data_IF_223893219543
#
_entry.id   IF_223893219543
#
_cell.length_a   1.000
_cell.length_b   1.000
_cell.length_c   1.000
_cell.angle_alpha   90.00
_cell.angle_beta   90.00
_cell.angle_gamma   90.00
#
_symmetry.space_group_name_H-M   'P 1'
#
loop_
_entity.id
_entity.type
_entity.pdbx_description
1 polymer ?
#
# COMPACT_ATOMS: atom_id res chain seq x y z
N UNK A 1 -28.30 -84.81 21.09
CA UNK A 1 -27.17 -84.01 20.86
C UNK A 1 -26.67 -83.47 20.22
N UNK A 2 -27.58 -81.73 19.53
CA UNK A 2 -26.79 -80.54 19.24
C UNK A 2 -27.30 -79.26 20.02
N UNK A 3 -26.85 -78.65 20.63
CA UNK A 3 -27.08 -77.45 21.42
C UNK A 3 -26.62 -76.58 20.43
N UNK A 4 -27.76 -75.18 20.55
CA UNK A 4 -27.55 -73.82 19.79
C UNK A 4 -26.98 -73.21 20.60
N UNK A 5 -25.70 -72.73 20.66
CA UNK A 5 -25.52 -71.73 21.43
C UNK A 5 -25.69 -70.16 20.72
N UNK A 6 -26.52 -69.05 21.30
CA UNK A 6 -26.86 -67.83 20.64
C UNK A 6 -25.62 -66.98 20.96
N UNK A 7 -25.10 -66.45 20.27
CA UNK A 7 -24.12 -65.73 20.54
C UNK A 7 -24.62 -63.96 20.21
N UNK A 8 -24.68 -63.51 21.00
CA UNK A 8 -25.31 -62.09 21.35
C UNK A 8 -24.05 -61.21 20.81
N UNK A 9 -23.84 -60.72 19.85
CA UNK A 9 -23.13 -59.66 19.21
C UNK A 9 -23.97 -57.92 19.55
N UNK A 10 -23.07 -57.58 20.53
CA UNK A 10 -22.57 -56.22 21.04
C UNK A 10 -22.02 -55.24 20.31
N UNK A 11 -22.88 -54.76 19.64
CA UNK A 11 -22.60 -53.68 18.82
C UNK A 11 -21.92 -52.30 19.48
N UNK A 12 -20.80 -52.06 19.98
CA UNK A 12 -20.47 -50.78 20.46
C UNK A 12 -20.84 -49.79 19.30
N UNK A 13 -21.40 -49.10 19.26
CA UNK A 13 -22.10 -48.19 18.38
C UNK A 13 -20.66 -46.87 19.40
N UNK A 14 -19.84 -46.51 18.71
CA UNK A 14 -18.70 -45.49 19.02
C UNK A 14 -19.92 -44.69 18.42
N UNK A 15 -20.01 -43.11 19.52
CA UNK A 15 -20.64 -41.94 19.10
C UNK A 15 -19.36 -41.23 18.83
N UNK A 16 -19.13 -41.11 17.79
CA UNK A 16 -18.05 -39.57 16.66
C UNK A 16 -18.59 -38.69 17.50
N UNK A 17 -18.21 -38.10 18.27
CA UNK A 17 -18.24 -36.76 18.92
C UNK A 17 -17.59 -35.88 17.90
N UNK A 18 -17.53 -35.60 16.76
CA UNK A 18 -17.60 -34.24 15.75
C UNK A 18 -16.88 -33.14 16.98
N UNK A 19 -15.90 -33.05 17.68
CA UNK A 19 -15.95 -31.67 18.23
C UNK A 19 -15.88 -30.45 16.69
N UNK A 20 -16.26 -29.34 17.37
CA UNK A 20 -16.61 -28.32 16.14
C UNK A 20 -15.22 -28.40 16.17
N UNK A 21 -14.55 -28.32 14.94
CA UNK A 21 -13.18 -27.50 14.48
C UNK A 21 -13.44 -26.12 14.34
N UNK A 22 -12.52 -24.90 15.40
CA UNK A 22 -12.66 -23.43 15.32
C UNK A 22 -12.64 -23.58 13.78
N UNK A 23 -13.59 -22.88 13.77
CA UNK A 23 -13.93 -21.90 12.15
C UNK A 23 -12.21 -21.78 12.07
N UNK A 24 -11.41 -21.42 11.24
CA UNK A 24 -10.17 -20.96 10.73
C UNK A 24 -10.73 -19.82 10.46
N UNK A 25 -10.68 -18.81 11.13
CA UNK A 25 -11.01 -17.51 10.39
C UNK A 25 -10.22 -17.38 9.55
N UNK A 26 -10.80 -16.70 8.14
CA UNK A 26 -9.71 -17.01 6.85
C UNK A 26 -9.40 -16.06 7.14
N UNK A 27 -7.87 -15.71 7.18
CA UNK A 27 -7.76 -14.04 7.17
C UNK A 27 -7.54 -13.65 5.49
N UNK A 28 -7.70 -12.24 5.50
CA UNK A 28 -8.05 -11.54 4.65
C UNK A 28 -7.02 -11.44 3.69
N UNK A 29 -7.24 -11.91 2.26
CA UNK A 29 -6.17 -11.87 1.48
C UNK A 29 -5.26 -10.69 1.16
N UNK A 30 -4.07 -10.37 1.45
CA UNK A 30 -3.38 -9.62 1.55
C UNK A 30 -3.64 -9.07 -0.22
N UNK A 31 -3.27 -7.42 0.06
CA UNK A 31 -3.32 -6.81 -1.76
C UNK A 31 -1.52 -6.66 -1.76
N UNK A 32 -1.51 -7.44 -3.30
CA UNK A 32 -0.19 -7.44 -3.55
C UNK A 32 -0.24 -6.25 -5.12
N UNK A 33 1.04 -6.10 -5.82
CA UNK A 33 0.83 -5.60 -6.55
C UNK A 33 1.89 -6.74 -8.10
N UNK A 34 0.41 -6.07 -9.38
CA UNK A 34 1.14 -7.05 -10.43
C UNK A 34 1.21 -6.35 -11.38
N UNK A 35 2.34 -6.25 -12.29
CA UNK A 35 2.33 -4.71 -13.15
C UNK A 35 1.75 -3.73 -12.92
N UNK A 36 0.61 -3.22 -13.40
CA UNK A 36 -0.24 -2.29 -13.33
C UNK A 36 -1.49 -2.38 -12.47
N UNK A 37 -1.60 -3.62 -12.02
CA UNK A 37 -2.96 -3.68 -10.99
C UNK A 37 -2.37 -4.30 -9.92
N UNK A 38 -3.34 -3.47 -8.69
CA UNK A 38 -3.68 -4.46 -7.61
C UNK A 38 -3.73 -5.57 -7.24
N UNK A 39 -3.73 -6.86 -6.53
CA UNK A 39 -4.16 -8.16 -6.67
C UNK A 39 -4.68 -8.65 -5.61
N UNK A 40 -5.58 -9.36 -5.22
CA UNK A 40 -6.68 -9.80 -4.12
C UNK A 40 -5.96 -11.53 -4.24
N UNK A 41 -4.51 -11.76 -4.30
CA UNK A 41 -4.72 -12.86 -4.85
C UNK A 41 -4.31 -12.98 -6.40
N UNK A 42 -5.32 -13.82 -6.83
CA UNK A 42 -5.20 -14.28 -8.45
C UNK A 42 -6.10 -13.40 -8.50
N UNK A 43 -6.61 -12.29 -8.14
CA UNK A 43 -7.93 -11.43 -8.65
C UNK A 43 -7.74 -9.84 -8.37
N UNK A 44 -7.97 -9.43 -9.72
CA UNK A 44 -7.28 -8.11 -9.82
C UNK A 44 -8.93 -7.11 -8.77
N UNK A 45 -7.95 -6.61 -8.27
CA UNK A 45 -8.21 -5.64 -6.81
C UNK A 45 -8.72 -4.24 -7.24
N UNK A 46 -9.87 -3.66 -7.34
CA UNK A 46 -10.64 -2.35 -7.70
C UNK A 46 -10.34 -1.50 -6.23
N UNK A 47 -10.03 -0.64 -5.88
CA UNK A 47 -10.41 0.50 -4.81
C UNK A 47 -11.54 1.00 -5.11
N UNK A 48 -12.69 0.65 -4.28
CA UNK A 48 -13.87 1.29 -4.27
C UNK A 48 -14.36 1.73 -2.85
N UNK A 49 -13.44 2.98 -2.66
CA UNK A 49 -13.15 3.62 -1.19
C UNK A 49 -13.61 5.03 -0.73
N UNK A 50 -13.57 5.24 0.31
CA UNK A 50 -13.66 6.69 1.06
C UNK A 50 -12.90 7.30 2.10
N UNK A 51 -12.53 8.29 2.03
CA UNK A 51 -11.61 8.75 2.52
C UNK A 51 -12.29 9.60 4.24
N UNK A 52 -11.41 8.55 5.31
CA UNK A 52 -12.32 8.57 6.78
C UNK A 52 -10.91 9.47 7.70
N UNK A 53 -11.34 10.50 7.77
CA UNK A 53 -10.25 11.28 9.37
C UNK A 53 -11.18 12.32 9.51
N UNK A 54 -12.03 11.59 11.06
CA UNK A 54 -12.42 12.55 11.43
C UNK A 54 -11.96 13.84 12.41
N UNK A 55 -12.82 15.35 11.50
CA UNK A 55 -11.63 16.44 12.11
C UNK A 55 -11.00 16.72 10.79
N UNK A 56 -11.18 16.12 9.80
CA UNK A 56 -10.22 16.08 8.48
C UNK A 56 -8.43 16.03 9.02
N UNK A 57 -7.54 15.71 8.01
CA UNK A 57 -6.32 15.66 8.36
C UNK A 57 -5.79 16.83 9.09
N UNK A 58 -6.47 18.04 8.87
CA UNK A 58 -5.93 19.19 10.00
C UNK A 58 -6.51 18.40 11.69
N UNK A 59 -7.63 17.64 11.89
CA UNK A 59 -8.14 16.98 12.91
C UNK A 59 -6.56 16.50 13.86
N UNK A 60 -5.87 15.85 13.25
CA UNK A 60 -4.47 14.84 13.78
C UNK A 60 -4.85 14.02 15.09
N UNK A 61 -6.05 13.20 14.53
CA UNK A 61 -7.08 12.00 15.48
C UNK A 61 -6.83 11.14 14.92
N UNK A 62 -6.71 10.02 15.77
CA UNK A 62 -6.89 8.41 15.24
C UNK A 62 -7.93 7.79 15.31
N UNK A 63 -8.62 7.82 14.54
CA UNK A 63 -10.30 7.00 14.32
C UNK A 63 -9.85 5.67 14.67
N UNK A 64 -8.89 4.94 14.36
CA UNK A 64 -8.70 3.29 14.59
C UNK A 64 -8.09 3.03 15.86
N UNK A 65 -7.35 3.95 16.53
CA UNK A 65 -6.98 3.69 17.83
C UNK A 65 -8.18 3.89 19.10
N UNK A 66 -9.31 4.55 18.74
CA UNK A 66 -10.82 4.54 19.45
C UNK A 66 -12.08 3.46 18.87
N UNK A 67 -12.58 2.33 19.79
CA UNK A 67 -12.66 1.28 19.51
C UNK A 67 -14.56 2.00 18.94
N UNK A 68 -15.10 2.81 19.97
CA UNK A 68 -16.45 3.54 19.71
C UNK A 68 -16.79 4.03 17.84
N UNK A 69 -15.18 4.95 18.06
CA UNK A 69 -15.41 5.65 16.72
C UNK A 69 -15.69 4.65 15.29
N UNK A 70 -14.41 3.36 15.48
CA UNK A 70 -14.13 2.50 14.43
C UNK A 70 -15.52 1.94 14.27
N UNK A 71 -16.13 1.20 15.32
CA UNK A 71 -17.37 0.40 15.31
C UNK A 71 -18.06 1.09 14.93
N UNK A 72 -18.59 2.26 15.05
CA UNK A 72 -20.16 3.48 14.77
C UNK A 72 -20.18 3.27 13.09
N UNK A 73 -18.71 4.04 12.55
CA UNK A 73 -17.89 3.96 10.86
C UNK A 73 -17.91 2.60 10.21
N UNK A 74 -17.99 1.89 10.71
CA UNK A 74 -17.71 0.45 10.09
C UNK A 74 -19.17 -0.17 10.08
N UNK A 75 -20.41 0.53 10.51
CA UNK A 75 -21.60 0.36 9.96
C UNK A 75 -22.31 1.02 9.24
N UNK A 76 -21.87 1.88 8.27
CA UNK A 76 -21.84 3.14 7.57
C UNK A 76 -21.10 2.68 6.25
N UNK A 77 -20.12 1.98 6.50
CA UNK A 77 -19.04 1.38 5.65
C UNK A 77 -19.28 0.35 4.78
N UNK A 78 -19.86 -0.32 5.99
CA UNK A 78 -20.76 -1.94 5.33
C UNK A 78 -22.36 -1.36 4.39
N UNK A 79 -22.43 -0.47 4.92
CA UNK A 79 -24.10 0.50 4.13
C UNK A 79 -23.26 0.57 2.86
N UNK A 80 -22.31 1.56 2.73
CA UNK A 80 -21.94 2.09 1.52
C UNK A 80 -21.39 0.81 0.89
N UNK A 81 -20.97 -0.59 1.11
CA UNK A 81 -20.43 -1.17 0.35
C UNK A 81 -19.14 -0.51 -0.22
N UNK A 82 -18.16 -0.32 0.61
CA UNK A 82 -16.72 0.17 0.16
C UNK A 82 -16.06 -0.68 0.67
N UNK A 83 -15.18 -1.45 0.02
CA UNK A 83 -13.86 -2.01 0.25
C UNK A 83 -12.34 -1.34 0.65
N UNK A 84 -12.42 -0.03 0.67
CA UNK A 84 -11.12 0.69 1.60
C UNK A 84 -11.43 1.80 2.50
N UNK A 85 -10.65 2.08 3.25
CA UNK A 85 -10.87 2.88 3.46
C UNK A 85 -9.67 3.76 3.36
N UNK A 86 -9.34 5.41 4.05
CA UNK A 86 -8.17 5.92 3.26
C UNK A 86 -8.49 6.61 5.29
N UNK A 87 -6.81 6.82 5.74
CA UNK A 87 -6.34 7.31 7.26
C UNK A 87 -5.40 7.96 6.47
N UNK A 88 -5.50 9.58 7.33
CA UNK A 88 -4.19 10.41 7.05
C UNK A 88 -3.15 10.70 8.25
N UNK A 89 -3.67 10.19 9.21
CA UNK A 89 -3.24 10.09 10.54
C UNK A 89 -3.44 9.14 11.70
N UNK A 90 -2.51 8.45 12.23
CA UNK A 90 -2.58 7.42 13.30
C UNK A 90 -1.56 7.72 14.47
N UNK A 91 -2.05 7.59 15.61
CA UNK A 91 -1.04 7.54 16.51
C UNK A 91 -0.10 6.42 16.46
N UNK A 92 1.04 6.31 15.95
CA UNK A 92 1.64 4.68 16.43
C UNK A 92 2.32 4.54 17.59
N UNK A 93 1.56 5.13 18.33
CA UNK A 93 2.17 5.11 19.92
C UNK A 93 1.38 3.98 20.79
N UNK A 94 -0.05 3.85 20.04
CA UNK A 94 -1.14 3.09 20.50
C UNK A 94 -1.83 1.53 19.99
N UNK A 95 -2.23 0.85 20.17
CA UNK A 95 -2.87 -0.07 19.56
C UNK A 95 -4.30 -0.02 18.56
N UNK A 96 -3.99 -0.75 17.37
CA UNK A 96 -5.26 -0.74 16.43
C UNK A 96 -5.81 -1.82 16.16
N UNK A 97 -5.40 -3.13 17.02
CA UNK A 97 -5.82 -4.89 16.69
C UNK A 97 -7.40 -4.90 16.59
N UNK A 98 -7.94 -3.80 17.55
CA UNK A 98 -9.31 -4.16 17.80
C UNK A 98 -10.26 -3.70 16.20
N UNK A 99 -10.15 -2.66 15.95
CA UNK A 99 -10.56 -1.59 14.63
C UNK A 99 -10.13 -2.42 13.33
N UNK A 100 -9.09 -2.52 12.93
CA UNK A 100 -8.11 -3.46 12.20
C UNK A 100 -8.96 -4.69 11.77
N UNK A 101 -9.07 -5.64 12.95
CA UNK A 101 -9.67 -6.63 13.00
C UNK A 101 -10.94 -6.53 12.10
N UNK A 102 -11.82 -5.87 13.16
CA UNK A 102 -13.24 -5.42 12.76
C UNK A 102 -13.47 -4.88 11.20
N UNK A 103 -12.11 -4.62 10.93
CA UNK A 103 -12.38 -4.11 9.22
C UNK A 103 -11.85 -5.20 8.45
N UNK A 104 -10.74 -6.25 9.01
CA UNK A 104 -10.67 -7.40 7.98
C UNK A 104 -11.82 -8.15 8.11
N UNK A 105 -12.20 -8.53 8.96
CA UNK A 105 -13.95 -9.06 8.94
C UNK A 105 -14.77 -8.94 8.28
N UNK A 106 -15.22 -7.11 7.94
CA UNK A 106 -15.92 -7.15 7.09
C UNK A 106 -15.36 -7.12 5.68
N UNK A 107 -13.83 -7.29 5.48
CA UNK A 107 -13.41 -7.16 3.84
C UNK A 107 -13.21 -5.77 3.87
N UNK A 108 -12.66 -4.97 4.85
CA UNK A 108 -12.62 -3.74 4.41
C UNK A 108 -10.63 -3.55 4.62
N UNK A 109 -10.61 -2.84 3.27
CA UNK A 109 -8.91 -2.38 3.45
C UNK A 109 -8.88 -1.17 4.27
N UNK A 110 -7.14 -0.90 4.82
CA UNK A 110 -6.85 0.58 4.52
C UNK A 110 -5.61 0.76 3.64
N UNK A 111 -5.65 1.87 3.31
CA UNK A 111 -4.78 2.90 2.91
C UNK A 111 -4.58 3.85 3.92
N UNK A 112 -2.82 3.85 4.02
CA UNK A 112 -2.12 4.78 5.40
C UNK A 112 -1.48 5.54 5.09
N UNK A 113 -1.39 6.95 5.32
CA UNK A 113 -0.44 7.68 5.32
C UNK A 113 0.13 7.48 6.20
N UNK A 114 1.87 7.22 6.60
CA UNK A 114 2.26 7.26 6.82
C UNK A 114 2.98 8.67 7.63
N UNK A 115 2.43 9.52 7.39
CA UNK A 115 2.65 10.74 7.80
C UNK A 115 1.95 11.43 8.96
N UNK A 116 1.94 12.86 9.19
CA UNK A 116 1.11 13.58 10.38
C UNK A 116 1.45 14.88 9.73
N UNK A 117 0.82 15.70 10.57
CA UNK A 117 1.04 17.15 10.53
C UNK A 117 2.56 17.33 11.16
N UNK A 118 2.30 16.95 12.17
CA UNK A 118 4.06 17.16 12.88
C UNK A 118 5.68 16.35 12.18
N UNK A 119 5.15 14.88 11.49
CA UNK A 119 5.87 14.06 11.36
C UNK A 119 5.81 13.71 9.54
N UNK A 120 6.63 15.01 8.94
CA UNK A 120 6.00 14.86 7.48
C UNK A 120 7.32 15.43 6.73
N UNK A 121 7.30 15.42 5.36
CA UNK A 121 8.49 15.85 4.82
C UNK A 121 8.11 17.43 4.63
N UNK A 122 8.68 18.38 4.70
CA UNK A 122 7.98 19.89 4.75
C UNK A 122 8.47 20.54 3.38
N UNK A 123 7.54 20.60 2.62
CA UNK A 123 7.57 20.72 0.92
C UNK A 123 8.55 22.04 0.51
N UNK A 124 8.19 23.35 1.83
CA UNK A 124 8.93 24.39 1.42
C UNK A 124 10.65 24.36 1.85
N UNK A 125 11.02 23.66 3.26
CA UNK A 125 12.11 23.38 3.88
C UNK A 125 12.59 21.65 3.66
N UNK A 126 12.74 20.89 2.88
CA UNK A 126 12.47 19.44 2.73
C UNK A 126 13.83 18.56 2.81
N UNK A 127 15.40 19.73 3.03
CA UNK A 127 16.35 19.02 3.57
C UNK A 127 16.07 18.70 5.33
N UNK A 128 15.92 20.04 6.19
CA UNK A 128 15.89 19.61 7.49
C UNK A 128 14.95 18.56 7.83
N UNK A 129 13.88 18.33 7.25
CA UNK A 129 12.62 17.41 7.11
C UNK A 129 12.82 16.25 7.31
N UNK A 130 13.67 15.85 6.33
CA UNK A 130 14.02 14.55 6.37
C UNK A 130 15.02 13.95 7.45
N UNK A 131 14.87 13.26 8.58
CA UNK A 131 15.83 13.39 9.43
C UNK A 131 15.25 12.17 10.33
N UNK A 132 15.92 11.54 11.50
CA UNK A 132 15.87 10.27 11.86
C UNK A 132 14.37 10.29 13.03
N UNK A 133 14.17 11.98 13.73
CA UNK A 133 12.90 11.91 14.46
C UNK A 133 11.82 11.56 13.26
N UNK A 134 11.85 12.41 11.96
CA UNK A 134 10.84 11.88 11.23
C UNK A 134 10.89 10.53 10.77
N UNK A 135 11.80 9.64 10.35
CA UNK A 135 12.15 8.43 10.16
C UNK A 135 11.68 7.58 10.53
N UNK A 136 12.02 7.78 12.48
CA UNK A 136 11.39 6.89 13.48
C UNK A 136 9.88 6.94 13.81
N UNK A 137 8.97 8.17 13.16
CA UNK A 137 7.78 8.08 13.41
C UNK A 137 7.39 7.40 11.88
N UNK A 138 7.45 7.60 10.81
CA UNK A 138 7.37 6.89 9.85
C UNK A 138 7.51 5.74 10.01
N UNK A 139 8.26 5.32 10.27
CA UNK A 139 8.97 3.46 10.55
C UNK A 139 8.23 2.75 11.82
N UNK A 140 7.69 3.23 12.60
CA UNK A 140 7.03 2.74 13.86
C UNK A 140 5.32 2.79 13.45
N UNK A 141 4.66 3.64 12.18
CA UNK A 141 3.63 3.54 12.08
C UNK A 141 3.76 2.26 10.64
N UNK A 142 4.92 2.20 10.41
CA UNK A 142 4.73 0.87 9.11
C UNK A 142 4.97 -0.41 10.17
N UNK A 143 5.95 -0.46 11.13
CA UNK A 143 5.82 -1.54 12.30
C UNK A 143 4.74 -1.74 12.70
N UNK A 144 3.67 -1.04 13.11
CA UNK A 144 2.50 -1.38 14.00
C UNK A 144 1.58 -2.04 12.74
N UNK A 145 1.63 -0.97 11.32
CA UNK A 145 0.23 -1.27 10.43
C UNK A 145 0.64 -2.87 9.37
N UNK A 146 1.93 -3.02 9.20
CA UNK A 146 2.60 -4.16 8.55
C UNK A 146 1.81 -4.89 8.26
N UNK A 147 2.14 -5.69 10.47
CA UNK A 147 1.27 -7.03 10.64
C UNK A 147 -0.28 -6.76 10.06
N UNK A 148 -0.54 -6.14 9.71
CA UNK A 148 -1.95 -6.56 9.48
C UNK A 148 -2.22 -6.89 8.36
N UNK A 149 -3.40 -7.61 8.15
CA UNK A 149 -3.44 -8.55 6.34
C UNK A 149 -4.16 -7.44 5.83
N UNK A 150 -5.20 -6.45 5.97
CA UNK A 150 -5.65 -5.69 5.80
C UNK A 150 -5.25 -4.78 5.21
N UNK A 151 -3.85 -3.91 6.03
CA UNK A 151 -3.31 -2.82 5.27
C UNK A 151 -2.99 -3.27 3.51
N UNK A 152 -3.70 -2.45 2.96
CA UNK A 152 -3.54 -2.58 1.52
C UNK A 152 -2.02 -1.82 0.94
N UNK A 153 -1.92 -0.88 1.91
CA UNK A 153 -1.06 0.19 1.17
C UNK A 153 -0.55 0.87 2.09
N UNK A 154 0.65 1.59 2.10
CA UNK A 154 1.00 3.18 2.51
C UNK A 154 1.56 4.05 1.99
N UNK A 155 1.24 5.11 2.25
CA UNK A 155 1.55 6.56 1.26
C UNK A 155 2.68 7.01 2.13
N UNK A 156 4.01 7.26 1.46
CA UNK A 156 5.04 7.74 2.01
C UNK A 156 5.22 9.15 1.87
N UNK A 157 3.93 10.02 1.00
CA UNK A 157 3.58 11.53 1.45
C UNK A 157 2.32 11.95 0.30
N UNK A 158 1.86 12.88 0.78
CA UNK A 158 0.37 13.23 0.46
C UNK A 158 0.41 15.25 -0.36
N UNK A 159 0.78 15.05 -1.35
CA UNK A 159 0.28 15.75 -2.00
C UNK A 159 1.89 17.21 -1.60
N UNK A 160 3.00 16.62 -1.77
CA UNK A 160 4.37 17.46 -0.66
C UNK A 160 4.80 18.19 -2.00
N UNK A 161 4.81 17.23 -3.58
CA UNK A 161 5.08 18.21 -5.27
C UNK A 161 3.71 18.71 -5.44
N UNK A 162 3.45 20.06 -5.30
CA UNK A 162 2.43 20.66 -5.41
C UNK A 162 2.09 21.52 -7.02
N UNK A 163 1.68 22.28 -6.73
CA UNK A 163 1.52 23.79 -7.93
C UNK A 163 2.71 25.02 -7.64
N UNK A 164 3.30 25.12 -6.62
CA UNK A 164 4.39 25.64 -6.78
C UNK A 164 5.77 24.92 -7.18
N UNK A 165 6.50 25.57 -8.18
CA UNK A 165 7.90 24.62 -8.83
C UNK A 165 8.61 24.41 -8.00
N UNK A 166 9.15 25.23 -6.94
CA UNK A 166 9.76 24.56 -6.08
C UNK A 166 9.30 23.71 -5.41
N UNK A 167 8.24 23.34 -5.17
CA UNK A 167 8.27 22.25 -4.56
C UNK A 167 8.96 20.77 -4.95
N UNK A 168 8.90 20.97 -6.30
CA UNK A 168 9.08 19.40 -7.08
C UNK A 168 10.11 19.06 -6.60
N UNK A 169 11.49 19.82 -5.68
CA UNK A 169 12.40 19.43 -5.19
C UNK A 169 12.35 18.47 -3.71
N UNK A 170 11.32 18.96 -3.15
CA UNK A 170 10.79 17.83 -1.97
C UNK A 170 10.88 16.14 -2.50
N UNK A 171 10.13 16.36 -3.90
CA UNK A 171 10.21 14.93 -4.14
C UNK A 171 11.21 13.22 -4.23
N UNK A 172 12.40 14.49 -4.17
CA UNK A 172 13.79 13.62 -3.97
C UNK A 172 13.80 12.98 -2.50
N UNK A 173 13.28 13.91 -0.98
CA UNK A 173 12.68 13.08 0.20
C UNK A 173 12.07 12.32 0.36
N UNK A 174 10.78 12.51 -0.52
CA UNK A 174 9.53 11.57 0.01
C UNK A 174 10.17 10.12 -0.64
N UNK A 175 10.75 9.88 -2.20
CA UNK A 175 11.46 9.14 -2.68
C UNK A 175 12.22 8.49 -1.90
N UNK A 176 13.21 9.17 -0.95
CA UNK A 176 14.16 8.47 -0.22
C UNK A 176 13.63 8.01 1.03
N UNK A 177 11.86 8.70 1.17
CA UNK A 177 11.56 8.00 2.65
C UNK A 177 11.12 6.44 1.80
N UNK A 178 10.42 6.61 0.93
CA UNK A 178 9.64 5.30 0.33
C UNK A 178 10.96 3.92 0.28
N UNK A 179 12.40 4.26 -0.03
CA UNK A 179 13.29 3.55 0.09
C UNK A 179 13.73 3.32 1.53
N UNK A 180 13.77 4.17 2.29
CA UNK A 180 13.73 3.86 3.80
C UNK A 180 12.77 3.18 3.90
N UNK A 181 11.34 3.05 4.22
CA UNK A 181 10.15 2.16 4.42
C UNK A 181 10.37 1.25 3.85
N UNK A 182 10.97 0.52 2.56
CA UNK A 182 11.52 -0.82 1.94
C UNK A 182 12.46 -1.67 2.31
N UNK A 183 13.68 -0.57 2.94
CA UNK A 183 14.70 -0.96 3.73
C UNK A 183 14.54 -1.35 5.21
N UNK A 184 13.01 -1.12 5.59
CA UNK A 184 12.93 -1.17 7.15
C UNK A 184 11.87 -2.25 7.12
N UNK A 185 11.08 -2.87 6.32
CA UNK A 185 10.25 -3.63 6.05
C UNK A 185 11.00 -4.91 5.96
N UNK A 186 12.05 -4.45 5.02
CA UNK A 186 12.88 -5.86 4.66
C UNK A 186 13.98 -5.99 5.71
N UNK A 187 14.43 -5.21 6.71
CA UNK A 187 15.38 -5.74 7.40
C UNK A 187 15.15 -6.16 8.68
N UNK A 188 13.48 -5.95 8.95
CA UNK A 188 12.66 -6.21 10.08
C UNK A 188 11.96 -7.62 9.43
N UNK A 189 11.82 -7.77 8.50
CA UNK A 189 10.84 -9.36 8.07
C UNK A 189 9.81 -9.28 8.22
N UNK A 190 9.07 -7.66 7.87
CA UNK A 190 7.68 -7.37 8.09
C UNK A 190 7.04 -7.60 6.88
N UNK A 191 5.82 -8.11 6.19
CA UNK A 191 5.32 -8.23 5.31
C UNK A 191 5.38 -6.80 4.81
N UNK A 192 5.67 -6.97 3.09
CA UNK A 192 6.08 -6.07 2.29
C UNK A 192 4.76 -5.61 1.66
N UNK A 193 4.14 -4.48 2.00
CA UNK A 193 3.33 -3.71 2.03
C UNK A 193 3.62 -3.16 0.86
N UNK A 194 2.77 -2.56 -0.11
CA UNK A 194 3.22 -1.74 -1.35
C UNK A 194 2.99 -0.43 -0.63
N UNK A 195 4.24 0.15 -1.11
CA UNK A 195 4.43 1.84 -0.79
C UNK A 195 3.86 2.77 -2.20
N UNK A 196 3.65 3.77 -1.98
CA UNK A 196 3.57 4.55 -2.79
C UNK A 196 3.09 5.90 -2.61
N UNK A 197 2.69 6.94 -3.57
CA UNK A 197 2.74 8.66 -3.20
C UNK A 197 1.58 9.05 -3.56
N UNK A 198 0.80 9.47 -2.75
CA UNK A 198 -0.50 10.54 -3.02
C UNK A 198 -0.02 11.74 -4.01
N UNK A 199 -0.13 12.04 -5.12
CA UNK A 199 -0.04 13.53 -5.67
C UNK A 199 -0.81 14.61 -5.62
N UNK A 200 -0.75 15.99 -5.73
CA UNK A 200 -1.86 16.67 -6.46
C UNK A 200 -2.11 16.50 -8.21
N UNK A 201 -3.33 16.87 -7.98
CA UNK A 201 -3.50 17.14 -9.94
C UNK A 201 -2.60 18.16 -10.85
N UNK A 202 -1.58 18.32 -10.36
CA UNK A 202 -1.37 19.71 -11.44
C UNK A 202 -0.65 19.78 -12.49
N UNK A 203 -1.03 20.01 -13.41
CA UNK A 203 -1.47 20.23 -14.99
C UNK A 203 0.17 20.01 -15.73
N UNK A 204 0.85 20.89 -14.85
CA UNK A 204 2.11 20.73 -15.47
C UNK A 204 3.45 20.07 -14.93
N UNK A 205 2.95 19.12 -14.10
CA UNK A 205 4.28 18.61 -13.65
C UNK A 205 3.70 17.11 -12.89
N UNK A 206 2.36 16.55 -13.34
CA UNK A 206 1.62 15.26 -13.11
C UNK A 206 2.23 14.37 -13.69
N UNK A 207 2.69 14.17 -14.76
CA UNK A 207 3.20 13.19 -15.59
C UNK A 207 4.96 13.10 -14.75
N UNK A 208 6.01 14.07 -15.03
CA UNK A 208 7.17 14.52 -14.62
C UNK A 208 7.19 13.77 -12.77
N UNK A 209 5.60 13.76 -12.24
CA UNK A 209 6.11 13.14 -10.87
C UNK A 209 5.61 11.85 -10.59
N UNK A 210 4.50 11.58 -11.77
CA UNK A 210 4.31 9.91 -11.77
C UNK A 210 5.65 9.42 -12.32
N UNK A 211 6.38 9.75 -13.61
CA UNK A 211 7.71 9.36 -14.16
C UNK A 211 8.81 9.12 -12.74
N UNK A 212 9.01 10.27 -12.69
CA UNK A 212 10.14 10.22 -11.36
C UNK A 212 10.08 9.37 -10.48
N UNK A 213 8.53 9.05 -9.56
CA UNK A 213 8.75 8.08 -8.76
C UNK A 213 8.21 6.85 -8.91
N UNK A 214 8.25 6.15 -10.44
CA UNK A 214 8.75 5.29 -10.93
C UNK A 214 9.80 4.58 -11.45
N UNK A 215 10.72 6.03 -11.71
CA UNK A 215 12.14 5.92 -12.40
C UNK A 215 13.04 5.40 -11.00
N UNK A 216 14.36 5.06 -11.54
CA UNK A 216 15.39 4.81 -10.81
C UNK A 216 15.67 3.26 -10.41
N UNK A 217 16.55 3.24 -9.23
CA UNK A 217 16.14 1.55 -8.65
C UNK A 217 15.43 1.44 -8.25
N UNK A 218 15.11 -0.10 -8.13
CA UNK A 218 13.94 -0.57 -7.89
C UNK A 218 13.77 -1.00 -6.15
N UNK A 219 14.66 -0.58 -5.66
CA UNK A 219 14.05 0.12 -3.85
C UNK A 219 13.64 1.11 -3.81
N UNK A 220 13.73 1.88 -4.18
CA UNK A 220 13.10 3.41 -4.37
C UNK A 220 11.89 3.76 -5.59
N UNK A 221 11.72 2.84 -6.16
CA UNK A 221 10.24 3.49 -7.09
C UNK A 221 9.10 2.90 -5.94
N UNK A 222 8.22 4.03 -6.26
CA UNK A 222 7.01 3.58 -5.75
C UNK A 222 6.23 2.40 -6.17
N UNK A 223 5.44 1.09 -6.06
CA UNK A 223 4.70 0.20 -6.02
C UNK A 223 3.50 0.43 -6.85
N UNK A 224 3.04 1.85 -6.67
CA UNK A 224 2.03 2.47 -7.07
C UNK A 224 2.19 3.88 -6.87
N UNK A 225 0.96 4.85 -7.66
CA UNK A 225 0.78 6.01 -7.74
C UNK A 225 -0.43 6.46 -7.48
N UNK A 226 -0.57 7.22 -7.06
CA UNK A 226 -2.10 7.93 -6.93
C UNK A 226 -1.89 9.16 -6.68
N UNK A 227 -3.28 10.05 -7.21
CA UNK A 227 -3.26 11.16 -7.57
C UNK A 227 -4.68 11.94 -6.72
N UNK A 228 -5.19 13.13 -6.42
CA UNK A 228 -6.16 13.65 -5.63
C UNK A 228 -6.82 14.18 -6.93
N UNK A 229 -8.07 13.66 -7.73
CA UNK A 229 -8.63 14.85 -8.96
C UNK A 229 -9.68 14.82 -8.67
N UNK A 230 -10.29 16.21 -8.81
CA UNK A 230 -11.30 16.90 -8.51
C UNK A 230 -12.05 17.15 -9.82
N UNK A 231 -11.41 17.08 -10.95
CA UNK A 231 -11.78 17.15 -12.12
C UNK A 231 -13.65 16.74 -12.75
N UNK A 232 -13.48 15.66 -12.32
CA UNK A 232 -15.02 15.55 -12.72
C UNK A 232 -16.09 15.68 -11.58
N UNK A 233 -16.99 17.19 -11.77
CA UNK A 233 -17.80 17.67 -11.34
C UNK A 233 -19.17 17.31 -11.77
N UNK A 234 -19.93 16.37 -11.66
CA UNK A 234 -21.31 15.56 -12.08
C UNK A 234 -21.37 15.52 -13.63
N UNK A 235 -20.15 15.34 -14.69
CA UNK A 235 -19.81 15.38 -15.65
C UNK A 235 -20.11 14.18 -16.53
N UNK A 236 -19.15 14.03 -17.34
CA UNK A 236 -18.86 12.57 -18.26
C UNK A 236 -17.10 12.63 -18.27
N UNK A 237 -16.16 11.83 -18.35
CA UNK A 237 -15.26 11.27 -18.10
C UNK A 237 -14.00 12.14 -19.42
N UNK A 238 -14.39 12.66 -20.75
CA UNK A 238 -14.32 13.40 -21.48
C UNK A 238 -14.50 14.88 -20.91
N UNK A 239 -15.47 15.18 -20.45
CA UNK A 239 -15.36 16.77 -20.02
C UNK A 239 -14.41 16.92 -18.99
N UNK A 240 -14.31 15.75 -18.23
CA UNK A 240 -13.54 15.67 -17.50
C UNK A 240 -12.30 15.56 -17.61
N UNK A 241 -11.84 15.85 -18.64
CA UNK A 241 -10.43 14.81 -19.19
C UNK A 241 -9.66 13.62 -18.58
N UNK A 242 -10.71 13.03 -18.28
CA UNK A 242 -10.12 11.90 -17.44
C UNK A 242 -9.94 10.92 -18.61
N UNK A 243 -10.28 10.62 -19.28
CA UNK A 243 -10.09 10.00 -20.84
C UNK A 243 -8.58 9.97 -21.15
N UNK A 244 -8.13 11.86 -21.60
CA UNK A 244 -7.00 12.17 -22.03
C UNK A 244 -5.85 11.82 -20.85
N UNK A 245 -6.10 12.27 -19.36
CA UNK A 245 -5.20 11.42 -18.21
C UNK A 245 -5.33 9.50 -18.15
N UNK A 246 -6.23 8.97 -18.81
CA UNK A 246 -5.89 7.40 -18.89
C UNK A 246 -4.86 7.19 -19.96
N UNK A 247 -5.66 7.68 -20.70
CA UNK A 247 -4.78 7.79 -22.00
C UNK A 247 -2.90 7.97 -21.97
N UNK A 248 -2.78 9.17 -21.17
CA UNK A 248 -1.56 9.59 -21.03
C UNK A 248 -0.32 8.91 -20.14
N UNK A 249 -1.47 7.78 -19.30
CA UNK A 249 -0.86 7.00 -18.65
C UNK A 249 -0.94 5.72 -18.71
N UNK A 250 -1.19 5.13 -20.19
CA UNK A 250 -1.55 3.99 -20.72
C UNK A 250 -0.06 3.04 -20.59
N UNK A 251 1.02 3.34 -20.71
CA UNK A 251 2.08 2.62 -20.53
C UNK A 251 2.79 3.02 -19.27
N UNK A 252 2.14 3.48 -18.28
CA UNK A 252 2.87 3.27 -16.44
C UNK A 252 2.69 1.75 -16.02
N UNK A 253 4.03 1.17 -15.33
CA UNK A 253 4.21 0.35 -15.33
C UNK A 253 3.76 -0.62 -13.72
N UNK A 254 3.06 0.46 -13.17
CA UNK A 254 2.45 0.17 -11.89
C UNK A 254 0.90 1.30 -11.56
N UNK A 255 0.03 0.56 -10.64
CA UNK A 255 -1.16 0.30 -10.29
C UNK A 255 -1.23 1.89 -10.23
N UNK A 256 -2.04 2.52 -10.81
CA UNK A 256 -2.55 4.21 -10.68
C UNK A 256 -3.97 3.86 -10.02
N UNK A 257 -4.62 4.27 -8.42
CA UNK A 257 -5.73 5.02 -8.42
C UNK A 257 -6.12 6.45 -8.41
N UNK A 258 -7.34 6.81 -7.83
CA UNK A 258 -7.30 8.32 -7.63
C UNK A 258 -7.45 8.36 -6.00
N UNK A 259 -6.50 8.85 -5.40
CA UNK A 259 -6.37 8.69 -3.77
C UNK A 259 -7.53 9.75 -3.49
N UNK A 260 -8.32 10.62 -4.31
CA UNK A 260 -9.24 11.38 -3.73
C UNK A 260 -9.99 11.48 -5.06
N UNK A 261 -11.25 11.64 -4.65
CA UNK A 261 -12.02 12.12 -6.07
C UNK A 261 -13.74 12.58 -5.35
N UNK A 262 -14.57 13.69 -6.22
CA UNK A 262 -15.77 13.34 -5.75
C UNK A 262 -15.66 15.05 -5.60
N UNK A 263 -16.08 15.88 -6.49
CA UNK A 263 -15.77 17.52 -6.71
C UNK A 263 -17.07 18.20 -6.08
N UNK A 264 -17.39 18.97 -5.54
CA UNK A 264 -18.30 19.58 -5.21
C UNK A 264 -18.47 20.73 -5.53
N UNK A 265 -18.20 21.34 -6.42
CA UNK A 265 -18.35 22.41 -7.01
C UNK A 265 -20.01 22.59 -7.86
N UNK A 266 -20.37 21.10 -7.94
CA UNK A 266 -21.93 20.96 -8.28
C UNK A 266 -21.97 20.06 -7.22
N UNK A 267 -24.01 19.66 -7.45
CA UNK A 267 -24.04 18.55 -6.78
C UNK A 267 -23.49 17.36 -7.22
N UNK A 268 -23.18 16.01 -5.96
CA UNK A 268 -22.77 15.01 -6.55
C UNK A 268 -23.34 14.06 -6.89
N UNK A 269 -23.42 13.40 -8.60
CA UNK A 269 -24.34 12.37 -8.76
C UNK A 269 -23.67 11.14 -8.94
N UNK A 270 -22.14 11.18 -8.51
CA UNK A 270 -21.29 9.80 -8.53
C UNK A 270 -21.04 9.68 -9.40
N UNK A 271 -21.15 10.02 -10.64
CA UNK A 271 -21.09 9.53 -11.98
C UNK A 271 -19.72 9.25 -12.35
N UNK A 272 -18.84 9.12 -11.70
CA UNK A 272 -17.31 9.37 -11.35
C UNK A 272 -17.58 7.52 -11.37
N UNK A 273 -17.71 7.12 -10.10
CA UNK A 273 -17.67 5.85 -9.91
C UNK A 273 -18.25 4.43 -11.49
N UNK A 274 -19.45 5.64 -11.57
CA UNK A 274 -19.98 4.47 -12.95
C UNK A 274 -18.61 4.74 -13.76
N UNK A 275 -17.57 5.65 -14.40
CA UNK A 275 -16.66 5.99 -14.95
C UNK A 275 -15.75 4.83 -14.75
N UNK A 276 -15.34 5.18 -13.41
CA UNK A 276 -14.17 4.15 -12.35
C UNK A 276 -14.29 2.52 -13.17
N UNK A 277 -15.68 2.14 -12.89
CA UNK A 277 -16.08 0.72 -12.78
C UNK A 277 -16.63 0.16 -14.42
N UNK A 278 -16.75 1.11 -15.50
CA UNK A 278 -17.17 0.81 -16.75
C UNK A 278 -16.18 0.87 -18.30
N UNK A 279 -15.60 2.58 -17.74
CA UNK A 279 -14.60 2.84 -19.35
C UNK A 279 -13.40 2.12 -19.09
N UNK A 280 -13.77 1.59 -20.69
CA UNK A 280 -12.22 0.60 -20.74
C UNK A 280 -10.83 1.54 -20.89
N UNK A 281 -10.94 2.75 -20.92
CA UNK A 281 -9.44 3.10 -21.20
C UNK A 281 -8.90 3.65 -19.93
N UNK A 282 -10.43 3.75 -18.48
CA UNK A 282 -9.74 4.11 -17.25
C UNK A 282 -9.97 2.30 -16.34
N UNK A 283 -10.55 1.93 -16.80
CA UNK A 283 -10.48 0.41 -16.22
C UNK A 283 -8.81 -0.06 -16.63
N UNK A 284 -8.42 0.46 -18.04
CA UNK A 284 -6.86 -0.66 -18.05
C UNK A 284 -5.49 0.07 -17.24
N UNK A 285 -6.08 1.33 -17.00
CA UNK A 285 -4.80 2.05 -16.40
C UNK A 285 -5.04 2.47 -14.89
N UNK A 286 -6.39 2.62 -14.56
CA UNK A 286 -6.65 2.98 -12.98
C UNK A 286 -7.22 1.96 -12.35
N UNK A 287 -7.23 1.43 -11.20
CA UNK A 287 -7.43 0.71 -9.99
C UNK A 287 -8.31 1.35 -10.03
N UNK A 288 -9.29 2.06 -9.38
CA UNK A 288 -10.42 2.77 -9.05
C UNK A 288 -10.03 3.96 -7.96
N UNK A 289 -10.57 4.16 -6.50
CA UNK A 289 -10.63 5.13 -6.05
C UNK A 289 -11.16 5.47 -4.72
N UNK A 290 -10.80 6.92 -4.03
CA UNK A 290 -11.64 6.74 -2.57
C UNK A 290 -12.27 8.13 -3.04
N UNK A 291 -13.96 8.34 -2.53
CA UNK A 291 -14.97 9.44 -2.27
C UNK A 291 -13.75 9.92 -1.36
N UNK A 292 -13.87 11.43 -1.25
CA UNK A 292 -13.67 12.45 -0.23
C UNK A 292 -14.51 13.25 0.23
N UNK A 293 -15.40 12.87 1.49
CA UNK A 293 -14.93 12.17 2.25
C UNK A 293 -15.94 12.24 3.26
N UNK A 294 -15.72 11.17 4.35
CA UNK A 294 -16.97 10.68 5.06
C UNK A 294 -16.97 11.92 5.99
N UNK A 295 -16.75 11.85 6.79
CA UNK A 295 -16.81 13.25 8.04
C UNK A 295 -17.34 14.65 6.80
N UNK A 296 -18.41 15.65 7.46
CA UNK A 296 -18.76 16.54 7.08
C UNK A 296 -18.20 17.65 7.66
N UNK A 297 -17.05 18.33 7.19
CA UNK A 297 -16.30 19.13 7.73
C UNK A 297 -16.48 20.83 7.32
N UNK A 298 -15.87 21.85 7.57
CA UNK A 298 -15.70 23.31 6.91
C UNK A 298 -15.88 23.08 5.50
N UNK A 299 -15.21 22.31 4.97
CA UNK A 299 -14.76 22.42 3.14
C UNK A 299 -16.42 21.85 2.21
N UNK A 300 -17.15 21.12 3.41
CA UNK A 300 -18.62 20.91 2.34
C UNK A 300 -18.19 19.61 1.81
N UNK A 301 -17.63 18.52 2.17
CA UNK A 301 -17.38 17.10 1.04
C UNK A 301 -17.75 16.26 2.09
N UNK A 302 -18.22 16.42 3.34
CA UNK A 302 -18.66 15.03 3.93
C UNK A 302 -20.26 14.41 3.32
N UNK A 303 -20.43 12.88 3.89
CA UNK A 303 -21.56 12.80 3.30
C UNK A 303 -22.19 12.34 4.93
N UNK A 304 -21.53 11.96 6.01
CA UNK A 304 -22.13 12.11 7.17
C UNK A 304 -22.10 13.38 7.62
N UNK A 305 -22.66 13.47 8.55
CA UNK A 305 -22.26 14.37 9.93
C UNK A 305 -22.41 13.83 11.41
N UNK A 306 -21.11 14.41 12.14
CA UNK A 306 -20.98 13.60 13.60
C UNK A 306 -21.60 13.91 15.23
N UNK A 307 -22.36 13.95 15.48
CA UNK A 307 -22.67 14.77 16.61
C UNK A 307 -22.40 13.51 17.85
N UNK A 308 -21.60 13.72 18.58
CA UNK A 308 -21.00 12.31 19.96
C UNK A 308 -21.21 11.04 19.02
N UNK A 309 -21.48 10.59 19.52
CA UNK A 309 -21.92 8.59 19.19
C UNK A 309 -22.94 8.68 17.70
N UNK A 310 -23.81 9.80 17.34
CA UNK A 310 -24.64 9.96 16.42
C UNK A 310 -24.44 10.04 15.10
N UNK A 311 -24.60 9.20 14.33
CA UNK A 311 -23.82 9.31 12.63
C UNK A 311 -25.29 9.80 11.88
N UNK A 312 -25.72 11.46 11.59
CA UNK A 312 -26.44 11.37 10.54
C UNK A 312 -26.03 11.07 9.22
N UNK A 313 -26.69 10.56 7.83
CA UNK A 313 -26.80 10.37 6.82
C UNK A 313 -27.16 11.93 6.26
N UNK A 314 -26.30 12.52 5.42
CA UNK A 314 -26.87 13.44 4.87
C UNK A 314 -27.12 13.37 2.94
N UNK A 315 -27.26 14.17 2.37
CA UNK A 315 -28.40 13.58 1.47
C UNK A 315 -27.87 13.20 0.31
N UNK A 316 -26.09 13.34 0.01
CA UNK A 316 -25.37 12.38 -0.72
C UNK A 316 -24.96 11.02 -0.32
N UNK A 317 -25.36 10.53 1.06
CA UNK A 317 -25.19 9.11 1.73
C UNK A 317 -26.14 7.96 0.90
N UNK A 318 -27.33 8.30 0.56
CA UNK A 318 -28.23 7.48 -0.66
C UNK A 318 -27.63 7.06 -1.76
N UNK A 319 -27.80 8.26 -2.44
CA UNK A 319 -26.96 8.23 -3.70
C UNK A 319 -25.96 7.91 -3.75
N UNK A 320 -24.92 7.72 -2.72
CA UNK A 320 -23.69 6.91 -2.87
C UNK A 320 -23.35 5.58 -2.73
N UNK A 321 -24.45 5.11 -1.77
CA UNK A 321 -24.62 3.44 -1.37
C UNK A 321 -25.23 3.32 -2.88
N UNK A 322 -26.40 3.64 -3.47
CA UNK A 322 -26.85 3.42 -4.96
C UNK A 322 -25.65 3.49 -6.24
N UNK A 323 -24.86 4.33 -6.21
CA UNK A 323 -24.18 4.04 -7.13
C UNK A 323 -22.92 3.03 -6.59
N UNK A 324 -22.52 2.92 -5.85
CA UNK A 324 -21.34 1.84 -5.63
C UNK A 324 -22.08 -0.04 -5.77
N UNK A 325 -23.43 0.10 -5.78
CA UNK A 325 -24.15 -1.03 -6.47
C UNK A 325 -24.59 -0.64 -7.37
N UNK A 326 -24.71 -0.20 -8.37
CA UNK A 326 -25.01 -0.19 -9.50
C UNK A 326 -23.91 -0.08 -10.45
N UNK A 327 -23.03 0.24 -9.93
CA UNK A 327 -21.94 -0.37 -10.87
C UNK A 327 -21.00 -1.07 -10.02
N UNK A 328 -20.79 -1.93 -9.71
CA UNK A 328 -20.23 -2.89 -9.51
C UNK A 328 -18.53 -3.13 -10.14
N UNK A 329 -17.67 -3.90 -9.36
CA UNK A 329 -16.04 -3.88 -10.22
C UNK A 329 -15.97 -4.83 -11.35
N UNK A 330 -15.48 -4.55 -12.05
CA UNK A 330 -15.19 -5.78 -13.01
C UNK A 330 -14.48 -7.11 -12.32
N UNK A 331 -14.53 -8.28 -12.58
CA UNK A 331 -13.83 -9.33 -11.92
C UNK A 331 -12.81 -9.95 -13.02
N UNK A 332 -12.71 -9.40 -13.80
CA UNK A 332 -11.11 -9.86 -15.01
C UNK A 332 -10.38 -8.69 -14.56
N UNK A 333 -9.29 -9.10 -15.42
CA UNK A 333 -8.30 -7.89 -15.65
C UNK A 333 -8.15 -6.82 -15.86
N UNK A 334 -9.43 -6.27 -16.71
CA UNK A 334 -9.95 -5.39 -17.38
C UNK A 334 -8.69 -4.73 -17.95
N UNK A 335 -8.11 -5.11 -18.57
CA UNK A 335 -7.28 -4.37 -19.26
C UNK A 335 -5.55 -4.45 -18.91
N UNK A 336 -5.75 -4.32 -17.45
CA UNK A 336 -4.58 -4.52 -16.61
C UNK A 336 -3.30 -5.18 -17.13
N UNK A 337 -1.95 -5.09 -17.27
CA UNK A 337 -1.14 -5.50 -18.07
C UNK A 337 -0.35 -6.25 -16.56
N UNK A 338 0.14 -7.54 -16.88
CA UNK A 338 0.84 -8.23 -16.22
C UNK A 338 2.55 -7.82 -15.91
N UNK A 339 2.78 -7.31 -16.88
CA UNK A 339 4.35 -6.10 -16.75
C UNK A 339 4.77 -5.06 -16.31
N UNK A 340 5.45 -5.13 -15.48
CA UNK A 340 6.42 -4.08 -14.69
C UNK A 340 6.75 -3.50 -16.14
N UNK A 341 6.65 -2.17 -15.90
CA UNK A 341 7.54 -1.31 -16.78
C UNK A 341 8.04 -0.19 -15.73
N UNK A 342 9.48 -0.01 -15.83
CA UNK A 342 10.15 1.36 -15.12
C UNK A 342 9.98 2.81 -16.12
N UNK A 343 10.09 3.60 -15.31
CA UNK A 343 9.65 5.47 -15.91
C UNK A 343 11.43 5.72 -16.55
N UNK A 344 11.45 5.89 -17.53
CA UNK A 344 12.52 7.10 -17.43
C UNK A 344 12.44 7.93 -16.54
N UNK A 345 13.67 8.74 -16.02
CA UNK A 345 13.43 9.73 -14.52
C UNK A 345 13.40 10.92 -15.37
N UNK A 346 12.33 12.00 -15.01
CA UNK A 346 12.02 13.43 -15.92
C UNK A 346 13.51 14.34 -15.90
N UNK A 347 13.61 14.65 -17.44
CA UNK A 347 15.06 15.73 -17.04
C UNK A 347 14.10 16.91 -16.40
N UNK A 348 15.21 18.28 -16.51
CA UNK A 348 15.39 19.25 -15.39
C UNK A 348 14.09 20.63 -16.72
N UNK A 349 13.59 21.07 -16.28
CA UNK A 349 12.84 22.08 -17.31
C UNK A 349 12.38 22.88 -16.33
N UNK A 350 11.28 24.29 -16.94
CA UNK A 350 10.94 24.97 -16.22
C UNK A 350 9.53 24.70 -15.14
N UNK A 351 8.99 23.61 -14.92
CA UNK A 351 8.09 22.84 -14.35
C UNK A 351 8.77 22.08 -13.42
N UNK A 352 10.31 21.15 -13.66
CA UNK A 352 10.60 20.12 -12.53
C UNK A 352 12.07 20.61 -12.44
N UNK A 353 12.23 20.65 -10.89
CA UNK A 353 13.62 21.05 -10.88
C UNK A 353 14.46 20.59 -10.42
N UNK A 354 14.50 19.08 -10.34
CA UNK A 354 15.35 17.65 -10.27
C UNK A 354 15.22 17.55 -11.93
N UNK A 355 17.10 17.36 -11.99
CA UNK A 355 17.99 17.06 -12.65
C UNK A 355 18.66 15.68 -12.72
N UNK A 356 18.53 14.59 -11.27
CA UNK A 356 19.09 14.00 -10.36
C UNK A 356 18.27 12.74 -10.03
N UNK A 357 18.51 11.87 -10.66
CA UNK A 357 18.15 10.49 -9.83
C UNK A 357 18.39 10.03 -8.40
N UNK A 358 19.37 10.84 -7.96
CA UNK A 358 20.12 10.30 -6.94
C UNK A 358 19.50 11.30 -5.28
N UNK A 359 19.38 10.56 -4.24
CA UNK A 359 18.60 10.34 -3.42
C UNK A 359 19.52 10.73 -2.32
N UNK A 360 18.84 11.61 -1.09
CA UNK A 360 19.64 11.82 0.20
C UNK A 360 19.66 10.78 0.68
N UNK A 361 20.53 10.19 1.63
CA UNK A 361 21.29 9.14 2.33
C UNK A 361 20.15 9.41 3.83
N UNK A 362 19.94 8.56 4.33
CA UNK A 362 19.35 8.07 4.88
C UNK A 362 20.47 8.15 6.25
N UNK A 363 19.72 9.30 7.40
CA UNK A 363 20.03 9.68 8.72
C UNK A 363 20.84 8.57 9.30
N UNK A 364 22.10 8.62 9.88
CA UNK A 364 22.95 8.09 10.29
C UNK A 364 22.16 7.12 11.86
N UNK A 365 21.68 8.24 12.45
CA UNK A 365 20.91 7.89 13.47
C UNK A 365 19.61 7.18 13.33
N UNK A 366 19.20 7.11 12.17
CA UNK A 366 18.16 6.45 12.05
C UNK A 366 18.43 4.82 11.16
N UNK A 367 19.55 4.28 10.95
CA UNK A 367 20.08 3.12 10.64
C UNK A 367 19.75 2.14 12.06
N UNK A 368 19.61 2.53 12.95
CA UNK A 368 19.51 1.87 14.44
C UNK A 368 18.25 1.29 14.02
N UNK A 369 17.34 1.90 13.57
CA UNK A 369 16.27 1.33 13.99
C UNK A 369 15.72 0.34 12.59
N UNK A 370 16.21 0.05 11.75
CA UNK A 370 16.32 -0.96 10.53
C UNK A 370 17.23 -2.64 11.70
N UNK A 371 17.80 -2.43 12.55
CA UNK A 371 18.04 -3.34 13.18
C UNK A 371 17.61 -3.66 14.37
N UNK A 372 17.17 -2.83 15.16
CA UNK A 372 16.75 -2.79 16.72
C UNK A 372 14.67 -3.14 16.28
N UNK A 373 14.28 -1.88 15.56
CA UNK A 373 13.14 -2.51 15.19
C UNK A 373 13.06 -0.69 15.48
N UNK A 374 11.46 0.16 15.36
CA UNK A 374 11.53 1.45 15.89
C UNK A 374 11.31 1.71 17.56
N UNK A 375 10.85 0.51 18.00
CA UNK A 375 10.66 0.64 19.30
C UNK A 375 8.94 1.78 19.26
N UNK A 376 8.40 2.37 20.50
CA UNK A 376 7.48 3.00 20.68
C UNK A 376 7.91 4.16 20.21
N UNK A 377 6.56 4.37 19.04
CA UNK A 377 6.84 5.17 18.04
C UNK A 377 6.14 7.35 18.81
N UNK A 378 6.55 8.04 18.60
CA UNK A 378 6.25 9.06 18.97
C UNK A 378 4.72 9.79 19.20
N UNK A 379 3.74 9.06 18.54
CA UNK A 379 2.49 9.17 18.71
C UNK A 379 1.99 10.96 17.97
N UNK A 380 0.81 11.21 18.01
CA UNK A 380 0.14 12.40 17.38
C UNK A 380 0.89 13.76 18.57
N UNK A 381 1.06 13.17 19.44
CA UNK A 381 1.55 14.49 20.68
C UNK A 381 2.86 14.94 20.91
N UNK A 382 3.45 14.23 19.91
CA UNK A 382 5.37 14.60 20.21
C UNK A 382 5.73 15.92 19.80
N UNK A 383 6.94 16.02 19.70
CA UNK A 383 7.39 17.41 19.32
C UNK A 383 7.70 17.95 17.88
N UNK A 384 7.30 16.59 17.20
CA UNK A 384 7.36 16.99 15.86
C UNK A 384 8.68 16.90 15.43
N UNK A 385 8.64 16.68 13.35
CA UNK A 385 10.49 16.67 13.29
C UNK A 385 10.85 18.03 11.85
N UNK A 386 9.70 18.47 11.38
CA UNK A 386 9.97 19.59 10.08
C UNK A 386 11.06 19.94 9.91
N UNK A 387 11.56 20.32 11.22
CA UNK A 387 13.02 21.63 11.54
C UNK A 387 14.00 20.82 11.91
N UNK A 388 14.05 19.75 12.37
CA UNK A 388 15.16 19.11 13.20
C UNK A 388 16.33 18.12 12.81
N UNK A 389 16.61 18.39 11.33
CA UNK A 389 17.16 17.76 10.39
C UNK A 389 18.62 18.82 10.13
N UNK A 390 19.87 18.15 9.59
CA UNK A 390 20.71 19.51 8.97
C UNK A 390 20.36 20.19 7.91
N UNK A 391 21.18 21.43 7.83
CA UNK A 391 20.90 22.06 6.54
C UNK A 391 21.02 21.61 5.54
N UNK A 392 22.11 20.26 5.45
CA UNK A 392 22.29 19.59 4.40
C UNK A 392 22.60 17.71 4.47
N UNK A 393 22.43 17.38 3.20
CA UNK A 393 22.51 15.92 3.48
C UNK A 393 22.75 15.20 2.14
N UNK A 394 23.84 14.46 2.38
CA UNK A 394 25.14 13.76 1.21
C UNK A 394 24.18 12.85 0.24
N UNK A 395 24.41 12.67 -0.63
CA UNK A 395 23.57 11.78 -1.75
C UNK A 395 23.86 10.68 -1.11
N UNK A 396 23.13 9.53 -1.38
CA UNK A 396 22.91 8.11 -0.62
C UNK A 396 23.93 7.71 -2.66
N UNK A 397 24.41 6.74 -2.45
CA UNK A 397 24.81 5.41 -3.58
C UNK A 397 23.35 4.50 -4.45
N UNK A 398 23.18 5.18 -5.26
CA UNK A 398 22.03 4.29 -5.94
C UNK A 398 21.72 2.48 -5.86
N UNK A 399 20.71 2.66 -5.53
CA UNK A 399 20.73 0.90 -4.73
C UNK A 399 21.06 0.76 -3.89
N UNK A 400 21.54 1.83 -2.88
CA UNK A 400 21.76 1.71 -1.59
C UNK A 400 21.09 0.65 -0.18
N UNK A 401 19.63 0.63 -1.11
CA UNK A 401 18.22 0.13 -0.18
C UNK A 401 18.20 -1.20 -0.36
N UNK A 402 17.63 -2.17 0.83
CA UNK A 402 17.78 -3.36 1.07
C UNK A 402 16.41 -4.05 0.61
N UNK A 403 15.11 -3.14 0.79
CA UNK A 403 14.10 -3.52 0.09
C UNK A 403 13.59 -3.69 -1.55
N UNK A 404 13.07 -4.63 -1.98
CA UNK A 404 12.50 -4.69 -3.52
C UNK A 404 11.13 -3.90 -3.53
N UNK A 405 9.77 -4.59 -4.46
CA UNK A 405 8.65 -4.43 -4.85
C UNK A 405 7.95 -5.49 -3.81
N UNK A 406 6.89 -4.50 -3.91
CA UNK A 406 5.92 -5.73 -2.87
C UNK A 406 5.15 -6.45 -3.80
N UNK A 407 6.18 -7.55 -4.85
CA UNK A 407 5.25 -8.27 -5.62
C UNK A 407 4.73 -9.50 -4.67
N UNK A 408 3.53 -10.14 -5.43
CA UNK A 408 2.65 -11.43 -4.61
C UNK A 408 3.94 -12.55 -4.62
N UNK A 409 5.11 -12.38 -5.73
CA UNK A 409 6.04 -13.84 -5.78
C UNK A 409 7.03 -13.55 -4.23
N UNK A 410 6.75 -14.36 -3.35
CA UNK A 410 7.00 -14.26 -1.55
C UNK A 410 8.73 -14.10 -2.28
N UNK A 411 9.42 -13.03 -1.21
CA UNK A 411 11.14 -12.82 -1.64
C UNK A 411 12.04 -14.16 -1.03
N UNK A 412 12.09 -15.31 -2.13
CA UNK A 412 13.43 -15.88 -1.55
C UNK A 412 15.08 -14.86 -1.59
N UNK A 413 15.46 -14.12 -0.43
CA UNK A 413 16.26 -13.70 -0.61
C UNK A 413 17.45 -14.65 -1.25
N UNK A 414 18.08 -14.68 -2.15
CA UNK A 414 19.27 -15.50 -2.74
C UNK A 414 20.25 -14.65 -2.12
N UNK A 415 20.65 -15.03 -0.91
CA UNK A 415 22.21 -13.96 -0.38
C UNK A 415 23.43 -14.91 -1.31
N UNK A 416 23.97 -14.08 -2.31
CA UNK A 416 25.33 -14.10 -3.19
C UNK A 416 26.27 -13.48 -2.36
N UNK A 417 26.39 -14.09 -0.78
CA UNK A 417 27.93 -14.29 0.05
C UNK A 417 29.03 -14.80 -1.19
N UNK A 418 29.59 -13.83 -1.69
CA UNK A 418 31.02 -14.18 -2.43
C UNK A 418 32.16 -14.73 -1.25
N UNK A 419 31.80 -16.47 -1.01
CA UNK A 419 33.04 -16.48 -0.07
C UNK A 419 34.68 -16.88 -0.54
N UNK A 420 35.06 -15.46 -0.73
CA UNK A 420 36.82 -16.23 -0.68
C UNK A 420 36.85 -17.00 0.57
N UNK A 421 37.45 -18.07 0.17
CA UNK A 421 38.24 -19.42 1.24
C UNK A 421 39.39 -19.46 0.65
N UNK A 422 40.23 -19.03 1.63
CA UNK A 422 41.79 -19.44 1.80
C UNK A 422 42.12 -20.94 2.77
N UNK A 423 42.61 -21.28 2.78
CA UNK A 423 43.23 -22.76 3.23
C UNK A 423 43.11 -22.72 4.13
N UNK A 424 43.26 -24.04 5.40
CA UNK A 424 44.61 -25.05 4.91
C UNK A 424 44.13 -26.46 5.74
N UNK A 425 43.82 -27.51 5.27
CA UNK A 425 43.87 -28.89 6.22
C UNK A 425 43.35 -29.16 6.97
N UNK A 426 43.03 -30.68 7.23
CA UNK A 426 43.54 -31.85 7.29
C UNK A 426 42.67 -33.31 7.82
N UNK A 427 43.71 -34.14 7.32
CA UNK A 427 43.19 -35.74 7.70
C UNK A 427 41.68 -36.21 7.33
N UNK A 428 41.25 -36.53 6.24
CA UNK A 428 42.32 -38.49 6.23
C UNK A 428 41.29 -39.54 6.60
N UNK A 429 40.41 -40.24 5.88
CA UNK A 429 40.42 -42.11 5.89
C UNK A 429 39.24 -42.07 4.86
N UNK A 430 39.27 -42.69 3.77
CA UNK A 430 40.04 -44.02 3.32
C UNK A 430 38.69 -44.95 3.34
N UNK A 431 38.12 -45.41 1.71
CA UNK A 431 38.29 -46.63 0.89
C UNK A 431 37.07 -47.68 1.36
N UNK A 432 36.51 -47.68 -0.06
CA UNK A 432 36.40 -49.52 -0.09
C UNK A 432 36.14 -48.96 -1.48
N UNK A 433 36.41 -50.28 -2.93
CA UNK A 433 36.36 -49.98 -4.28
C UNK A 433 35.24 -51.31 -4.14
N UNK A 434 34.46 -51.29 -5.38
CA UNK A 434 33.54 -52.54 -5.94
C UNK A 434 33.80 -51.97 -7.63
N UNK A 435 34.39 -52.83 -8.46
CA UNK A 435 34.49 -52.54 -9.49
C UNK A 435 33.62 -53.69 -9.58
N UNK A 436 32.85 -53.76 -11.22
CA UNK A 436 32.38 -54.48 -11.73
C UNK A 436 32.36 -53.85 -13.30
N UNK A 437 33.40 -55.22 -14.21
CA UNK A 437 33.18 -54.97 -15.16
C UNK A 437 32.51 -55.43 -16.61
N UNK A 438 31.83 -54.73 -17.19
CA UNK A 438 31.24 -55.88 -18.90
C UNK A 438 31.37 -54.87 -20.04
N UNK A 439 32.47 -55.40 -20.83
CA UNK A 439 32.73 -54.69 -22.46
C UNK A 439 31.79 -54.65 -23.24
N UNK A 440 31.51 -53.88 -24.00
CA UNK A 440 31.56 -53.29 -25.43
C UNK A 440 30.37 -53.85 -26.35
N UNK A 441 29.70 -53.69 -27.09
CA UNK A 441 29.92 -53.21 -28.89
C UNK A 441 28.90 -52.62 -29.72
N UNK A 442 29.86 -51.80 -30.47
CA UNK A 442 29.62 -51.36 -31.82
C UNK A 442 28.72 -49.82 -31.92
N UNK A 443 28.76 -48.81 -32.63
CA UNK A 443 29.74 -48.64 -34.09
C UNK A 443 28.70 -48.65 -35.02
N UNK A 444 28.46 -48.03 -35.82
CA UNK A 444 28.75 -46.48 -36.58
C UNK A 444 27.82 -46.08 -37.09
N UNK A 445 28.47 -44.42 -37.29
CA UNK A 445 28.18 -43.91 -38.32
C UNK A 445 26.92 -43.46 -39.51
N UNK A 446 26.15 -42.46 -39.70
CA UNK A 446 26.73 -41.48 -41.04
C UNK A 446 26.28 -40.56 -40.67
#
# INVERSE_FOLDING_TARGET
MKSAIFASVLGAAALVQASPQPLQKRALTPITVKGNAFMQGDKRFFVRGIAWQPGASAGNKDPLADKKICMRDLEKFKKLGVNTVRVYSTDNSLDHKECMNAFAEAGIYLVLDVNNPKYSINREKPTPSYNAEYLHSVFATVEEFAQYDNTMAFFSGNEVVHDEKESTLAARYVKAATRDMKSFMAERKLRQVPIGYSAADVSQNRKQTAEYFNCGTDDARSDFFAFNDYSFCSTDPKTAGWDVKARNFSDYGVPIFLSEFGCNLNERNWGEIKALMTDKEILATWSGGLVYEYTEEENNYGIVKIDGDKVEELSEFEPLVKAFKDYPAPTDMAGARSEDRKSECPKEDEHWLIGTDKLPKMPEDAKKYLKDGSGKGPGLNGPGSQNSGPAKIEDAESGSGSGGRADGTGASASNQGSNKSAGESNKVSFLIAGSFVALTVFSNLL
#
